data_IF_476279532034
#
_entry.id   IF_476279532034
#
_cell.length_a   1.000
_cell.length_b   1.000
_cell.length_c   1.000
_cell.angle_alpha   90.00
_cell.angle_beta   90.00
_cell.angle_gamma   90.00
#
_symmetry.space_group_name_H-M   'P 1'
#
loop_
_entity.id
_entity.type
_entity.pdbx_description
1 polymer ?
#
# COMPACT_ATOMS: atom_id res chain seq x y z
N UNK A 1 -31.09 64.27 -7.11
CA UNK A 1 -29.90 63.35 -7.25
C UNK A 1 -28.92 64.13 -7.90
N UNK A 2 -27.84 64.30 -7.86
CA UNK A 2 -26.93 64.78 -9.35
C UNK A 2 -26.51 63.41 -9.70
N UNK A 3 -26.63 63.79 -11.36
CA UNK A 3 -25.79 63.05 -12.12
C UNK A 3 -24.43 62.34 -12.12
N UNK A 4 -24.48 60.91 -12.75
CA UNK A 4 -22.91 60.47 -12.58
C UNK A 4 -22.08 61.14 -13.57
N UNK A 5 -20.45 61.53 -13.33
CA UNK A 5 -19.63 62.25 -14.35
C UNK A 5 -19.48 61.29 -15.71
N UNK A 6 -19.51 62.38 -16.52
CA UNK A 6 -18.93 61.54 -17.80
C UNK A 6 -17.79 60.46 -17.60
N UNK A 7 -16.70 60.77 -16.79
CA UNK A 7 -15.58 59.38 -16.32
C UNK A 7 -16.25 58.69 -15.69
N UNK A 8 -17.27 58.71 -14.99
CA UNK A 8 -17.93 57.60 -13.94
C UNK A 8 -18.65 56.46 -14.92
N UNK A 9 -19.43 57.15 -16.15
CA UNK A 9 -20.62 56.53 -17.08
C UNK A 9 -19.47 55.70 -17.85
N UNK A 10 -18.44 56.24 -18.19
CA UNK A 10 -17.21 55.58 -18.88
C UNK A 10 -16.66 53.99 -18.48
N UNK A 11 -16.32 54.30 -17.38
CA UNK A 11 -15.73 53.14 -16.26
C UNK A 11 -16.87 52.30 -16.33
N UNK A 12 -18.31 52.40 -16.06
CA UNK A 12 -19.01 51.43 -16.23
C UNK A 12 -19.03 50.87 -16.97
N UNK A 13 -19.15 51.79 -18.57
CA UNK A 13 -19.69 51.09 -20.03
C UNK A 13 -18.20 49.86 -20.20
N UNK A 14 -17.03 50.35 -19.80
CA UNK A 14 -15.91 49.46 -19.81
C UNK A 14 -15.80 48.47 -18.64
N UNK A 15 -16.56 48.50 -17.81
CA UNK A 15 -16.77 47.44 -17.15
C UNK A 15 -17.92 46.12 -17.39
N UNK A 16 -19.23 46.97 -17.74
CA UNK A 16 -20.07 46.39 -18.29
C UNK A 16 -19.96 45.64 -19.89
N UNK A 17 -19.13 45.75 -20.69
CA UNK A 17 -18.20 45.39 -21.36
C UNK A 17 -17.62 44.08 -21.41
N UNK A 18 -16.55 44.70 -20.05
CA UNK A 18 -16.03 43.22 -19.73
C UNK A 18 -16.70 42.48 -19.13
N UNK A 19 -17.67 42.13 -18.72
CA UNK A 19 -18.73 41.43 -18.10
C UNK A 19 -19.78 40.83 -18.97
N UNK A 20 -20.08 41.51 -19.99
CA UNK A 20 -21.05 41.02 -21.39
C UNK A 20 -20.04 39.81 -22.31
N UNK A 21 -19.03 40.19 -21.93
CA UNK A 21 -17.82 39.56 -22.94
C UNK A 21 -17.98 38.05 -21.72
N UNK A 22 -17.62 38.41 -20.68
CA UNK A 22 -17.68 37.17 -19.89
C UNK A 22 -18.82 35.85 -19.87
N UNK A 23 -19.38 36.97 -19.70
CA UNK A 23 -21.16 36.06 -19.55
C UNK A 23 -21.36 35.51 -21.30
N UNK A 24 -20.83 35.77 -21.88
CA UNK A 24 -20.79 35.42 -23.17
C UNK A 24 -19.45 33.67 -23.40
N UNK A 25 -18.61 33.93 -22.95
CA UNK A 25 -17.90 32.97 -22.87
C UNK A 25 -18.38 31.57 -21.92
N UNK A 26 -18.77 32.34 -20.90
CA UNK A 26 -19.55 31.41 -19.88
C UNK A 26 -20.90 31.14 -20.90
N UNK A 27 -21.67 31.70 -21.42
CA UNK A 27 -22.88 30.90 -22.16
C UNK A 27 -22.44 29.59 -23.23
N UNK A 28 -20.93 30.16 -24.25
CA UNK A 28 -20.72 29.46 -24.92
C UNK A 28 -20.44 27.85 -24.48
N UNK A 29 -19.33 28.30 -23.46
CA UNK A 29 -18.79 26.40 -22.57
C UNK A 29 -20.09 26.18 -21.88
N UNK A 30 -21.23 26.88 -21.75
CA UNK A 30 -22.36 25.90 -20.78
C UNK A 30 -23.15 25.63 -22.25
N UNK A 31 -23.44 25.67 -22.98
CA UNK A 31 -23.96 25.45 -24.58
C UNK A 31 -22.62 24.28 -25.37
N UNK A 32 -21.84 24.17 -25.19
CA UNK A 32 -20.55 23.09 -25.54
C UNK A 32 -20.38 22.20 -24.42
N UNK A 33 -20.86 22.17 -23.51
CA UNK A 33 -21.12 21.25 -22.09
C UNK A 33 -22.20 20.49 -22.23
N UNK A 34 -23.88 21.43 -23.07
CA UNK A 34 -25.16 20.50 -22.93
C UNK A 34 -24.27 19.63 -24.18
N UNK A 35 -23.84 19.92 -25.36
CA UNK A 35 -24.25 19.12 -26.38
C UNK A 35 -23.01 17.82 -26.18
N UNK A 36 -21.92 17.91 -25.32
CA UNK A 36 -21.70 16.51 -24.87
C UNK A 36 -22.43 15.93 -23.76
N UNK A 37 -23.58 16.25 -23.37
CA UNK A 37 -24.46 15.59 -22.53
C UNK A 37 -25.50 14.76 -23.18
N UNK A 38 -25.81 15.60 -24.34
CA UNK A 38 -26.70 15.09 -25.37
C UNK A 38 -26.40 14.24 -26.11
N UNK A 39 -24.75 13.74 -26.32
CA UNK A 39 -23.91 12.91 -27.22
C UNK A 39 -23.71 12.06 -26.48
N UNK A 40 -23.43 11.78 -24.92
CA UNK A 40 -23.20 10.93 -24.15
C UNK A 40 -24.48 10.35 -23.74
N UNK A 41 -25.57 10.85 -23.68
CA UNK A 41 -26.93 10.34 -23.46
C UNK A 41 -27.48 9.69 -24.68
N UNK A 42 -27.06 10.09 -25.84
CA UNK A 42 -27.19 9.32 -27.29
C UNK A 42 -26.45 7.70 -27.38
N UNK A 43 -24.57 8.49 -27.22
CA UNK A 43 -24.45 7.05 -26.73
C UNK A 43 -24.92 5.62 -26.07
N UNK A 44 -25.31 6.43 -24.92
CA UNK A 44 -25.95 5.01 -23.67
C UNK A 44 -27.29 4.50 -24.29
N UNK A 45 -28.37 5.45 -25.23
CA UNK A 45 -28.89 5.13 -25.45
C UNK A 45 -28.67 4.20 -27.00
N UNK A 46 -27.77 4.05 -27.64
CA UNK A 46 -27.66 3.11 -28.73
C UNK A 46 -27.00 1.80 -27.97
N UNK A 47 -26.33 2.21 -27.22
CA UNK A 47 -25.52 0.86 -25.99
C UNK A 47 -26.99 -0.03 -25.58
N UNK A 48 -27.89 0.79 -24.74
CA UNK A 48 -28.80 0.15 -23.97
C UNK A 48 -29.80 -0.64 -25.17
N UNK A 49 -30.04 -0.26 -26.75
CA UNK A 49 -30.96 -0.56 -28.15
C UNK A 49 -30.27 -1.68 -28.04
N UNK A 50 -28.68 -2.01 -27.90
CA UNK A 50 -27.79 -3.01 -28.67
C UNK A 50 -28.18 -3.89 -27.59
N UNK A 51 -28.30 -4.26 -26.19
CA UNK A 51 -28.21 -5.19 -25.40
C UNK A 51 -29.60 -5.45 -25.41
N UNK A 52 -30.55 -4.74 -25.57
CA UNK A 52 -32.02 -4.91 -26.17
C UNK A 52 -32.51 -6.04 -26.93
N UNK A 53 -31.51 -5.54 -28.44
CA UNK A 53 -31.70 -6.28 -29.37
C UNK A 53 -30.88 -7.87 -29.14
N UNK A 54 -29.66 -8.19 -28.59
CA UNK A 54 -28.73 -8.89 -28.22
C UNK A 54 -29.72 -10.24 -27.15
N UNK A 55 -30.58 -9.33 -26.74
CA UNK A 55 -31.26 -10.21 -25.17
C UNK A 55 -32.74 -10.69 -26.18
N UNK A 56 -33.26 -9.80 -27.50
CA UNK A 56 -34.26 -10.27 -28.10
C UNK A 56 -33.82 -11.55 -29.40
N UNK A 57 -32.20 -11.45 -29.89
CA UNK A 57 -31.99 -12.81 -30.53
C UNK A 57 -31.81 -13.95 -29.56
N UNK A 58 -30.92 -13.55 -28.69
CA UNK A 58 -30.82 -14.52 -27.60
C UNK A 58 -31.93 -15.80 -27.21
N UNK A 59 -33.40 -14.64 -27.19
CA UNK A 59 -34.35 -15.51 -26.98
C UNK A 59 -35.12 -16.17 -28.09
N UNK A 60 -34.49 -15.64 -28.68
CA UNK A 60 -35.27 -16.27 -30.81
C UNK A 60 -34.34 -17.42 -31.04
N UNK A 61 -33.33 -17.88 -30.28
CA UNK A 61 -32.00 -18.70 -30.90
C UNK A 61 -32.09 -19.90 -30.19
N UNK A 62 -32.45 -19.00 -28.88
CA UNK A 62 -32.07 -20.31 -27.08
C UNK A 62 -33.56 -20.45 -26.93
N UNK A 63 -33.74 -22.40 -26.99
CA UNK A 63 -34.78 -22.27 -26.43
C UNK A 63 -34.78 -22.98 -25.15
N UNK A 64 -34.29 -21.47 -24.05
CA UNK A 64 -34.38 -22.12 -22.83
C UNK A 64 -34.98 -22.07 -21.86
N UNK A 65 -36.84 -21.88 -22.55
CA UNK A 65 -37.66 -21.58 -21.32
C UNK A 65 -38.39 -23.22 -20.69
N UNK A 66 -37.95 -24.29 -22.02
CA UNK A 66 -38.23 -25.64 -21.96
C UNK A 66 -37.16 -26.13 -21.10
N UNK A 67 -35.38 -25.73 -20.91
CA UNK A 67 -34.94 -26.27 -19.89
C UNK A 67 -35.00 -25.74 -18.25
N UNK A 68 -35.83 -24.66 -18.38
CA UNK A 68 -35.98 -24.13 -16.82
C UNK A 68 -37.42 -25.05 -15.81
N UNK A 69 -38.31 -25.57 -17.15
CA UNK A 69 -39.27 -26.21 -16.80
C UNK A 69 -38.74 -27.60 -16.15
N UNK A 70 -38.39 -28.05 -17.19
CA UNK A 70 -37.40 -29.68 -16.94
C UNK A 70 -36.52 -29.68 -15.49
N UNK A 71 -35.53 -28.62 -15.18
CA UNK A 71 -35.56 -28.76 -13.99
C UNK A 71 -36.33 -28.56 -12.93
N UNK A 72 -37.30 -28.28 -12.82
CA UNK A 72 -38.71 -28.63 -11.66
C UNK A 72 -38.87 -29.87 -11.25
N UNK A 73 -38.82 -30.36 -12.65
CA UNK A 73 -39.46 -32.36 -12.40
C UNK A 73 -38.19 -32.92 -11.47
N UNK A 74 -37.46 -32.66 -11.35
CA UNK A 74 -35.93 -33.33 -10.83
C UNK A 74 -35.38 -32.73 -9.09
N UNK A 75 -36.96 -31.95 -8.70
CA UNK A 75 -36.69 -31.62 -7.38
C UNK A 75 -36.93 -32.09 -6.41
N UNK A 76 -37.80 -32.95 -6.64
CA UNK A 76 -38.54 -34.30 -5.33
C UNK A 76 -37.64 -35.73 -5.57
N UNK A 77 -36.26 -35.60 -5.39
CA UNK A 77 -35.97 -37.11 -4.32
C UNK A 77 -34.88 -36.58 -4.17
N UNK A 78 -34.23 -38.04 -2.94
CA UNK A 78 -33.14 -37.95 -3.11
C UNK A 78 -31.85 -37.69 -2.18
N UNK A 79 -32.14 -37.24 -0.68
CA UNK A 79 -31.13 -37.42 0.45
C UNK A 79 -30.15 -37.86 0.52
N UNK A 80 -29.21 -37.19 1.45
CA UNK A 80 -27.28 -37.56 2.11
C UNK A 80 -26.22 -37.04 1.62
N UNK A 81 -25.43 -36.77 2.05
CA UNK A 81 -24.51 -35.49 1.71
C UNK A 81 -22.95 -35.83 1.66
N UNK A 82 -22.28 -34.86 0.89
CA UNK A 82 -20.86 -34.67 1.19
C UNK A 82 -19.32 -34.78 0.76
N UNK A 83 -19.07 -34.38 0.24
CA UNK A 83 -17.14 -34.51 -0.31
C UNK A 83 -16.56 -32.89 0.08
N UNK A 84 -15.54 -32.71 0.60
CA UNK A 84 -14.08 -32.05 0.46
C UNK A 84 -14.00 -31.84 -1.08
N UNK A 85 -13.66 -30.71 -1.63
CA UNK A 85 -12.95 -30.47 -2.75
C UNK A 85 -11.80 -29.14 -2.14
N UNK A 86 -10.50 -29.57 -2.50
CA UNK A 86 -9.03 -28.70 -1.90
C UNK A 86 -9.19 -28.36 -3.20
N UNK A 87 -9.01 -26.86 -3.98
CA UNK A 87 -7.96 -26.47 -5.03
C UNK A 87 -6.93 -25.82 -4.88
N UNK A 88 -5.67 -26.17 -5.98
CA UNK A 88 -4.85 -25.84 -5.70
C UNK A 88 -4.15 -25.88 -7.23
N UNK A 89 -3.51 -24.76 -7.46
CA UNK A 89 -2.38 -24.40 -8.99
C UNK A 89 -1.71 -23.13 -8.41
N UNK A 90 -0.95 -22.95 -8.61
CA UNK A 90 0.31 -23.87 -8.86
C UNK A 90 0.74 -23.71 -10.56
N UNK A 91 1.17 -22.80 -11.03
CA UNK A 91 1.80 -22.62 -12.49
C UNK A 91 3.48 -21.80 -12.24
N UNK A 92 4.24 -22.38 -12.64
CA UNK A 92 5.88 -21.58 -12.96
C UNK A 92 6.41 -21.31 -14.73
N UNK A 93 7.28 -20.35 -14.52
CA UNK A 93 8.30 -20.51 -15.78
C UNK A 93 7.62 -19.27 -17.08
N UNK A 94 8.32 -18.24 -17.35
CA UNK A 94 9.76 -18.03 -17.62
C UNK A 94 9.76 -16.81 -18.89
N UNK A 95 10.90 -15.97 -18.78
CA UNK A 95 11.89 -15.55 -18.29
C UNK A 95 13.32 -14.73 -19.53
N UNK A 96 13.57 -14.20 -19.03
CA UNK A 96 14.76 -13.41 -20.09
C UNK A 96 15.82 -12.57 -19.84
N UNK A 97 17.02 -12.57 -20.55
CA UNK A 97 17.86 -11.46 -20.15
C UNK A 97 17.46 -10.51 -21.34
N UNK A 98 17.91 -9.46 -21.45
CA UNK A 98 19.51 -8.38 -20.92
C UNK A 98 19.83 -7.25 -21.62
N UNK A 99 20.95 -6.32 -20.79
CA UNK A 99 21.22 -5.37 -21.34
C UNK A 99 21.66 -4.56 -20.23
N UNK A 100 23.16 -3.75 -20.71
CA UNK A 100 23.71 -2.86 -20.33
C UNK A 100 24.41 -1.70 -21.01
N UNK A 101 24.30 -0.59 -20.87
CA UNK A 101 25.89 0.70 -21.66
C UNK A 101 25.87 1.14 -20.51
N UNK A 102 27.16 1.98 -20.86
CA UNK A 102 28.22 2.59 -20.18
C UNK A 102 28.35 4.25 -20.28
N UNK A 103 29.39 4.77 -19.89
CA UNK A 103 30.16 5.99 -19.78
C UNK A 103 29.67 7.11 -19.10
N UNK A 104 30.42 8.40 -18.82
CA UNK A 104 32.32 8.42 -18.39
C UNK A 104 31.89 9.26 -17.12
N UNK A 105 32.98 9.43 -16.52
CA UNK A 105 34.22 9.30 -15.70
C UNK A 105 34.85 8.34 -14.93
N UNK A 106 35.66 8.31 -14.08
CA UNK A 106 37.18 9.31 -13.93
C UNK A 106 36.86 10.37 -12.97
N UNK A 107 37.69 11.07 -12.77
CA UNK A 107 39.06 11.60 -12.38
C UNK A 107 39.05 12.34 -11.15
N UNK A 108 39.82 12.66 -10.38
CA UNK A 108 42.14 11.73 -10.79
C UNK A 108 42.37 11.94 -9.27
N UNK A 109 43.69 12.59 -8.89
CA UNK A 109 44.53 12.55 -8.03
C UNK A 109 45.45 13.74 -7.23
N UNK A 110 46.04 13.73 -6.18
CA UNK A 110 46.85 12.44 -6.06
C UNK A 110 47.08 12.66 -3.83
N UNK A 111 47.35 11.51 -3.57
CA UNK A 111 48.85 11.02 -2.56
C UNK A 111 49.04 11.69 -1.43
N UNK A 112 49.43 11.43 -0.45
CA UNK A 112 49.14 10.37 -0.36
C UNK A 112 49.81 9.66 1.87
N UNK A 113 50.33 8.40 2.36
CA UNK A 113 50.79 7.77 4.16
C UNK A 113 49.75 7.94 4.89
N UNK A 114 49.10 6.99 5.39
CA UNK A 114 48.94 6.32 6.73
C UNK A 114 48.26 4.98 6.84
N UNK A 115 49.22 4.03 7.55
CA UNK A 115 49.11 2.69 7.44
C UNK A 115 47.92 2.19 8.47
N UNK A 116 47.09 1.38 8.53
CA UNK A 116 46.27 0.00 8.88
C UNK A 116 46.73 0.06 10.25
N UNK A 117 45.50 -0.22 10.68
CA UNK A 117 45.17 -1.42 11.54
C UNK A 117 43.67 -2.23 11.70
N UNK A 118 43.79 -2.85 11.08
CA UNK A 118 42.42 -4.30 11.04
C UNK A 118 42.49 -4.62 12.54
N UNK A 119 41.27 -3.44 12.65
CA UNK A 119 40.35 -4.19 13.97
C UNK A 119 39.18 -3.57 14.57
N UNK A 120 37.91 -4.20 13.62
CA UNK A 120 36.76 -3.07 14.08
C UNK A 120 35.42 -4.87 13.66
N UNK A 121 35.72 -6.00 13.31
CA UNK A 121 34.97 -6.95 13.70
C UNK A 121 34.04 -7.41 14.81
N UNK A 122 33.17 -6.57 15.06
CA UNK A 122 32.47 -6.19 16.07
C UNK A 122 30.89 -5.41 16.18
N UNK A 123 31.35 -4.35 15.54
CA UNK A 123 29.77 -3.74 15.15
C UNK A 123 29.08 -3.83 13.60
N UNK A 124 28.83 -5.05 13.88
CA UNK A 124 27.54 -5.63 13.05
C UNK A 124 26.21 -5.63 13.97
N UNK A 125 26.55 -6.18 15.12
CA UNK A 125 25.12 -6.40 15.64
C UNK A 125 24.61 -5.31 16.32
N UNK A 126 25.04 -4.31 16.67
CA UNK A 126 24.45 -2.67 17.18
C UNK A 126 23.80 -2.06 15.88
N UNK A 127 24.45 -2.17 14.82
CA UNK A 127 23.80 -1.82 13.95
C UNK A 127 22.44 -2.49 13.13
N UNK A 128 22.51 -3.52 13.35
CA UNK A 128 21.76 -4.58 12.94
C UNK A 128 20.04 -4.16 13.95
N UNK A 129 20.59 -4.11 15.50
CA UNK A 129 19.46 -3.76 16.52
C UNK A 129 18.86 -2.52 16.03
N UNK A 130 19.47 -1.10 15.70
CA UNK A 130 19.14 -0.40 14.88
C UNK A 130 17.98 -0.55 14.02
N UNK A 131 18.53 -1.12 12.99
CA UNK A 131 17.66 -1.56 11.60
C UNK A 131 16.88 -2.41 11.78
N UNK A 132 16.80 -3.17 12.83
CA UNK A 132 15.22 -3.91 13.53
C UNK A 132 14.57 -2.98 13.63
N UNK A 133 14.53 -1.66 14.64
CA UNK A 133 13.92 -0.94 15.17
C UNK A 133 13.68 0.19 14.52
N UNK A 134 14.31 0.17 13.02
CA UNK A 134 13.30 1.05 11.99
C UNK A 134 12.90 0.56 11.11
N UNK A 135 12.90 -1.16 10.93
CA UNK A 135 11.79 -1.63 10.45
C UNK A 135 10.23 -1.75 11.20
N UNK A 136 10.60 -2.03 12.78
CA UNK A 136 9.02 -2.16 13.36
C UNK A 136 9.01 -0.81 13.68
N UNK A 137 9.46 0.41 13.33
CA UNK A 137 8.66 1.86 13.05
C UNK A 137 8.13 1.87 11.72
N UNK A 138 8.63 1.36 10.50
CA UNK A 138 8.28 1.65 9.47
C UNK A 138 7.02 0.82 9.89
N UNK A 139 6.49 -0.64 9.88
CA UNK A 139 5.62 -1.44 10.04
C UNK A 139 4.51 -0.34 11.00
N UNK A 140 4.85 -0.26 12.01
CA UNK A 140 3.86 0.52 12.48
C UNK A 140 2.90 1.97 11.81
N UNK A 141 3.95 2.32 11.23
CA UNK A 141 3.41 3.66 10.78
C UNK A 141 2.03 3.31 9.24
N UNK A 142 2.74 2.54 8.48
CA UNK A 142 2.21 2.05 7.88
C UNK A 142 0.79 1.12 7.87
N UNK A 143 0.94 0.51 9.33
CA UNK A 143 -1.02 0.22 9.61
C UNK A 143 -1.53 1.14 9.98
N UNK A 144 -0.86 2.41 11.08
CA UNK A 144 -1.34 3.23 11.09
C UNK A 144 -2.04 4.33 10.33
N UNK A 145 -1.41 4.83 8.98
CA UNK A 145 -1.25 5.09 7.74
C UNK A 145 -2.34 4.12 6.97
N UNK A 146 -3.03 3.14 7.16
CA UNK A 146 -4.22 2.10 6.43
C UNK A 146 -5.27 2.65 7.68
N UNK A 147 -5.12 2.60 8.71
CA UNK A 147 -6.39 2.80 9.59
C UNK A 147 -6.62 3.73 9.68
N UNK A 148 -5.85 4.86 9.43
CA UNK A 148 -6.18 6.43 9.03
C UNK A 148 -7.03 6.27 8.16
N UNK A 149 -6.43 5.75 6.94
CA UNK A 149 -7.26 6.18 5.08
C UNK A 149 -8.39 5.17 5.11
N UNK A 150 -8.72 4.17 5.99
CA UNK A 150 -9.96 3.50 6.17
C UNK A 150 -11.33 4.28 6.93
N UNK A 151 -10.65 4.75 7.99
CA UNK A 151 -11.66 5.62 9.20
C UNK A 151 -11.74 6.67 7.96
N UNK A 152 -11.19 7.35 7.60
CA UNK A 152 -11.60 8.83 6.43
C UNK A 152 -12.34 8.24 5.34
N UNK A 153 -12.15 7.22 4.81
CA UNK A 153 -13.35 6.41 3.83
C UNK A 153 -14.24 6.21 4.38
N UNK A 154 -14.74 5.64 5.46
CA UNK A 154 -15.62 5.22 6.59
C UNK A 154 -16.74 6.33 6.72
N UNK A 155 -16.10 7.89 7.17
CA UNK A 155 -16.63 9.15 7.07
C UNK A 155 -17.09 10.06 6.76
N UNK A 156 -16.56 9.50 5.00
CA UNK A 156 -17.22 9.46 3.70
C UNK A 156 -18.08 9.31 3.26
N UNK A 157 -18.34 7.52 3.51
CA UNK A 157 -19.25 6.67 3.45
C UNK A 157 -20.48 7.31 4.16
N UNK A 158 -20.61 7.17 5.12
CA UNK A 158 -21.24 7.55 6.19
C UNK A 158 -21.95 8.88 5.86
N UNK A 159 -21.88 9.54 5.46
CA UNK A 159 -22.18 11.16 4.89
C UNK A 159 -22.88 10.69 3.39
N UNK A 160 -22.29 9.79 2.69
CA UNK A 160 -22.87 9.81 1.39
C UNK A 160 -24.27 8.28 1.69
N UNK A 161 -24.41 7.50 2.77
CA UNK A 161 -25.23 6.84 2.73
C UNK A 161 -26.51 8.05 3.81
N UNK A 162 -26.49 8.67 4.70
CA UNK A 162 -27.14 9.71 5.25
C UNK A 162 -27.94 10.79 4.02
N UNK A 163 -27.38 11.04 2.94
CA UNK A 163 -27.97 11.18 2.23
C UNK A 163 -28.61 10.44 1.20
N UNK A 164 -28.20 9.32 0.97
CA UNK A 164 -29.08 8.32 0.22
C UNK A 164 -30.44 8.12 1.14
N UNK A 165 -29.86 7.83 2.33
CA UNK A 165 -31.41 7.81 3.40
C UNK A 165 -32.65 8.70 3.02
N UNK A 166 -31.70 9.97 3.46
CA UNK A 166 -32.69 11.60 2.90
C UNK A 166 -33.82 11.38 1.67
N UNK A 167 -32.63 10.96 0.52
CA UNK A 167 -33.23 10.77 -0.78
C UNK A 167 -34.58 9.63 -0.70
N UNK A 168 -34.48 8.46 -0.13
CA UNK A 168 -35.21 7.73 0.03
C UNK A 168 -36.23 7.42 0.48
N UNK A 169 -36.07 8.35 1.21
CA UNK A 169 -37.13 9.24 2.61
C UNK A 169 -38.23 10.19 1.74
N UNK A 170 -37.73 10.55 0.77
CA UNK A 170 -38.17 12.07 0.19
C UNK A 170 -40.33 11.14 -0.31
N UNK A 171 -41.12 12.11 -0.02
CA UNK A 171 -42.54 11.67 -0.33
C UNK A 171 -43.02 10.89 -1.50
N UNK A 172 -43.39 9.60 -1.60
CA UNK A 172 -43.34 9.33 -3.21
C UNK A 172 -44.70 9.25 -3.48
N UNK A 173 -44.95 10.82 -3.73
CA UNK A 173 -46.59 10.89 -4.42
C UNK A 173 -46.78 9.98 -6.02
N UNK A 174 -47.89 9.96 -5.81
CA UNK A 174 -48.45 9.44 -7.31
C UNK A 174 -47.73 10.37 -8.85
N UNK A 175 -48.43 11.62 -8.11
CA UNK A 175 -48.63 13.05 -8.95
C UNK A 175 -46.48 13.28 -8.45
N UNK A 176 -46.40 14.05 -9.74
CA UNK A 176 -44.76 14.80 -9.77
C UNK A 176 -45.70 16.32 -8.47
N UNK A 177 -44.14 16.58 -7.51
CA UNK A 177 -44.20 17.16 -6.98
C UNK A 177 -42.76 18.33 -6.82
N UNK A 178 -43.08 19.51 -7.44
CA UNK A 178 -42.02 20.33 -7.34
C UNK A 178 -40.67 20.56 -6.65
N UNK A 179 -41.60 20.90 -5.39
CA UNK A 179 -40.73 20.66 -4.31
C UNK A 179 -40.03 19.43 -3.77
N UNK A 180 -40.75 18.28 -4.04
CA UNK A 180 -40.15 16.86 -3.78
C UNK A 180 -38.47 16.95 -4.95
N UNK A 181 -39.09 17.26 -5.72
CA UNK A 181 -38.09 16.89 -7.24
C UNK A 181 -36.71 18.11 -7.03
N UNK A 182 -36.95 19.28 -6.59
CA UNK A 182 -36.14 20.15 -6.14
C UNK A 182 -34.92 19.59 -4.73
N UNK A 183 -35.55 18.93 -4.11
CA UNK A 183 -35.30 18.76 -2.66
C UNK A 183 -34.08 17.44 -3.16
N UNK A 184 -35.29 16.41 -4.41
CA UNK A 184 -34.03 15.61 -4.22
C UNK A 184 -32.71 16.32 -5.10
N UNK A 185 -32.79 16.65 -5.95
CA UNK A 185 -31.33 17.73 -7.10
C UNK A 185 -30.44 18.46 -5.92
N UNK A 186 -30.94 18.91 -4.73
CA UNK A 186 -29.87 19.35 -4.05
C UNK A 186 -29.15 18.20 -2.63
N UNK A 187 -29.88 17.05 -2.92
CA UNK A 187 -29.45 16.13 -1.77
C UNK A 187 -28.47 15.61 -3.02
N UNK A 188 -29.04 15.49 -4.16
CA UNK A 188 -27.39 14.51 -5.10
C UNK A 188 -26.21 15.79 -5.76
N UNK A 189 -26.81 16.95 -4.98
CA UNK A 189 -25.68 17.96 -5.57
C UNK A 189 -24.76 17.80 -4.62
N UNK A 190 -25.25 17.69 -3.31
CA UNK A 190 -24.45 17.46 -1.70
C UNK A 190 -23.70 16.19 -2.32
N UNK A 191 -24.30 15.26 -2.52
CA UNK A 191 -23.51 13.33 -2.84
C UNK A 191 -22.40 13.66 -3.68
N UNK A 192 -22.40 15.06 -4.55
CA UNK A 192 -21.40 14.85 -5.83
C UNK A 192 -20.36 15.78 -4.99
N UNK A 193 -20.80 16.46 -4.24
CA UNK A 193 -19.58 17.25 -3.58
C UNK A 193 -18.92 16.50 -2.87
N UNK A 194 -19.43 15.93 -2.00
CA UNK A 194 -18.78 14.94 -1.22
C UNK A 194 -17.97 13.86 -1.45
N UNK A 195 -18.53 13.22 -3.04
CA UNK A 195 -17.43 12.59 -3.62
C UNK A 195 -16.67 13.15 -4.53
N UNK A 196 -16.81 14.73 -4.83
CA UNK A 196 -15.58 15.41 -5.39
C UNK A 196 -14.77 15.63 -4.52
N UNK A 197 -15.12 15.47 -3.20
CA UNK A 197 -13.82 16.19 -2.21
C UNK A 197 -13.01 14.87 -1.34
N UNK A 198 -13.80 13.84 -1.40
CA UNK A 198 -13.22 12.41 -1.18
C UNK A 198 -12.24 12.16 -2.07
N UNK A 199 -12.30 12.10 -3.76
CA UNK A 199 -11.47 12.15 -4.59
C UNK A 199 -10.49 13.10 -4.34
N UNK A 200 -10.58 14.34 -4.20
CA UNK A 200 -9.17 15.07 -3.98
C UNK A 200 -8.73 15.13 -3.03
N UNK A 201 -8.66 14.43 -1.75
CA UNK A 201 -8.73 13.95 -0.42
C UNK A 201 -7.27 12.61 -0.22
N UNK A 202 -8.65 11.80 -1.33
CA UNK A 202 -8.06 10.49 -1.57
C UNK A 202 -7.12 9.73 -2.29
N UNK A 203 -7.72 10.62 -3.63
CA UNK A 203 -7.38 10.20 -5.07
C UNK A 203 -8.40 9.83 -5.58
N UNK A 204 -8.27 8.72 -6.79
CA UNK A 204 -9.11 7.76 -7.24
C UNK A 204 -9.34 6.68 -6.43
N UNK A 205 -10.86 5.86 -7.31
CA UNK A 205 -10.69 4.59 -6.03
C UNK A 205 -9.76 3.44 -6.61
N UNK A 206 -9.22 3.55 -8.01
CA UNK A 206 -7.90 3.03 -8.30
C UNK A 206 -6.51 3.50 -7.61
N UNK A 207 -6.45 4.65 -7.24
CA UNK A 207 -5.65 5.57 -6.88
C UNK A 207 -5.41 5.09 -4.80
N UNK A 208 -6.68 4.83 -4.15
CA UNK A 208 -6.42 4.74 -3.07
C UNK A 208 -5.99 2.96 -3.00
N UNK A 209 -6.58 2.43 -3.81
CA UNK A 209 -6.25 0.80 -3.93
C UNK A 209 -4.74 0.46 -4.29
N UNK A 210 -4.55 1.08 -5.08
CA UNK A 210 -2.81 0.74 -5.64
C UNK A 210 -2.00 1.67 -4.34
N UNK A 211 -2.52 1.95 -3.92
CA UNK A 211 -2.13 3.03 -2.08
C UNK A 211 -1.53 1.80 -0.95
N UNK A 212 -3.23 1.50 -0.95
CA UNK A 212 -3.12 -0.05 0.13
C UNK A 212 -2.42 -0.68 -0.75
N UNK A 213 -2.87 -1.25 -1.16
CA UNK A 213 -1.83 -2.47 -2.03
C UNK A 213 -0.44 -2.04 -1.81
N UNK A 214 0.34 -1.47 -2.15
CA UNK A 214 1.86 -0.89 -2.02
C UNK A 214 2.20 -1.02 -0.61
N UNK A 215 1.20 -0.41 0.70
CA UNK A 215 1.31 -0.38 1.91
C UNK A 215 1.60 -1.74 2.45
N UNK A 216 0.71 -2.59 1.56
CA UNK A 216 0.43 -3.89 2.30
C UNK A 216 1.85 -4.46 1.87
N UNK A 217 1.97 -4.78 0.50
CA UNK A 217 3.07 -5.19 0.04
C UNK A 217 4.49 -5.17 0.76
N UNK A 218 4.36 -3.64 1.21
CA UNK A 218 5.94 -3.33 1.69
C UNK A 218 5.72 -3.66 3.33
N UNK A 219 4.72 -4.04 3.93
CA UNK A 219 4.64 -4.52 5.25
C UNK A 219 4.99 -5.62 5.39
N UNK A 220 4.35 -6.30 4.28
CA UNK A 220 4.54 -8.13 4.21
C UNK A 220 6.30 -8.51 3.77
N UNK A 221 7.14 -7.29 3.16
CA UNK A 221 8.70 -7.65 2.83
C UNK A 221 8.99 -7.00 4.43
N UNK A 222 8.51 -5.95 4.82
CA UNK A 222 9.35 -5.64 6.62
C UNK A 222 9.26 -7.02 7.44
N UNK A 223 7.81 -7.44 7.10
CA UNK A 223 8.05 -8.54 8.42
C UNK A 223 8.54 -9.96 7.40
N UNK A 224 9.12 -9.72 6.49
CA UNK A 224 10.30 -10.98 5.74
C UNK A 224 11.69 -10.62 6.88
N UNK A 225 12.05 -9.22 6.56
CA UNK A 225 13.17 -8.68 6.65
C UNK A 225 13.29 -8.38 8.42
N UNK A 226 12.17 -8.06 9.07
CA UNK A 226 12.49 -8.49 10.41
C UNK A 226 12.64 -9.83 10.71
N UNK A 227 12.10 -11.03 10.71
CA UNK A 227 12.07 -12.08 10.52
C UNK A 227 13.77 -12.69 10.00
N UNK A 228 14.32 -12.29 8.96
CA UNK A 228 15.85 -12.22 8.71
C UNK A 228 16.62 -11.98 9.40
N UNK A 229 16.41 -10.99 10.11
CA UNK A 229 17.42 -9.57 10.95
C UNK A 229 17.56 -10.52 12.38
N UNK A 230 16.21 -10.74 13.04
CA UNK A 230 16.42 -11.92 13.89
C UNK A 230 16.87 -12.99 14.28
N UNK A 231 17.05 -13.63 12.60
CA UNK A 231 17.53 -14.93 12.97
C UNK A 231 18.97 -14.58 12.72
N UNK A 232 19.57 -13.60 11.85
CA UNK A 232 21.07 -13.18 12.05
C UNK A 232 21.51 -13.11 13.30
N UNK A 233 20.89 -11.87 14.25
CA UNK A 233 21.21 -11.67 15.35
C UNK A 233 20.81 -12.89 16.53
N UNK A 234 20.28 -13.75 16.52
CA UNK A 234 20.71 -15.28 17.30
C UNK A 234 21.51 -16.22 16.76
N UNK A 235 21.54 -15.89 15.57
CA UNK A 235 23.26 -16.86 14.69
C UNK A 235 24.26 -16.33 15.69
N UNK A 236 24.11 -15.12 15.36
CA UNK A 236 25.45 -14.41 16.17
C UNK A 236 25.54 -14.51 17.55
N UNK A 237 25.15 -14.68 18.45
CA UNK A 237 24.63 -14.54 19.59
C UNK A 237 24.97 -16.23 20.20
N UNK A 238 24.27 -17.39 19.06
CA UNK A 238 24.85 -18.74 19.44
C UNK A 238 26.35 -19.13 19.00
N UNK A 239 26.97 -18.33 18.30
CA UNK A 239 28.46 -17.81 17.67
C UNK A 239 29.56 -17.58 18.51
N UNK A 240 29.11 -16.42 19.45
CA UNK A 240 29.78 -15.61 20.34
C UNK A 240 29.75 -16.63 21.56
N UNK A 241 28.83 -17.45 22.52
CA UNK A 241 28.80 -18.50 23.14
C UNK A 241 29.59 -19.44 23.24
N UNK A 242 29.59 -20.15 21.71
CA UNK A 242 30.69 -21.26 21.68
C UNK A 242 32.00 -20.93 21.57
N UNK A 243 32.21 -19.73 20.85
CA UNK A 243 33.58 -18.89 21.24
C UNK A 243 34.04 -19.06 22.17
N UNK A 244 33.17 -18.52 23.56
CA UNK A 244 33.72 -18.44 24.42
C UNK A 244 33.83 -19.52 25.29
N UNK A 245 33.04 -20.62 25.15
CA UNK A 245 33.11 -22.28 25.49
C UNK A 245 34.04 -22.94 25.33
N UNK A 246 34.24 -22.74 23.64
CA UNK A 246 35.91 -23.38 23.39
C UNK A 246 37.23 -22.68 23.97
N UNK A 247 36.95 -21.26 24.02
CA UNK A 247 37.85 -20.64 25.08
C UNK A 247 38.36 -21.12 26.53
N UNK A 248 37.37 -21.55 27.42
CA UNK A 248 37.65 -22.17 28.62
C UNK A 248 37.91 -23.82 28.57
N UNK A 249 37.42 -24.04 27.93
CA UNK A 249 37.57 -25.65 27.67
C UNK A 249 39.68 -25.94 27.19
N UNK A 250 39.53 -25.08 25.99
CA UNK A 250 41.06 -24.76 26.15
C UNK A 250 42.41 -24.14 26.72
N UNK A 251 41.74 -23.50 27.92
CA UNK A 251 42.35 -22.89 29.17
C UNK A 251 42.43 -24.33 30.25
N UNK A 252 41.66 -24.84 30.40
CA UNK A 252 41.69 -26.08 31.56
C UNK A 252 42.55 -27.26 31.18
N UNK A 253 42.63 -27.19 29.59
CA UNK A 253 43.27 -28.10 29.39
C UNK A 253 44.86 -27.52 29.29
N UNK A 254 45.34 -26.30 29.75
CA UNK A 254 46.93 -26.53 29.46
C UNK A 254 46.98 -26.44 30.99
N UNK A 255 46.29 -26.00 31.71
CA UNK A 255 46.57 -25.97 33.17
C UNK A 255 47.11 -27.32 33.84
N UNK A 256 46.24 -28.39 33.22
CA UNK A 256 46.58 -29.83 33.28
C UNK A 256 47.01 -30.28 32.98
N UNK A 257 48.10 -30.03 31.58
CA UNK A 257 49.32 -30.55 31.19
C UNK A 257 50.50 -29.71 31.95
N UNK A 258 50.20 -28.82 32.73
CA UNK A 258 51.78 -28.14 33.60
C UNK A 258 51.74 -29.07 34.96
N UNK A 259 50.45 -29.72 35.16
CA UNK A 259 50.69 -30.81 36.80
C UNK A 259 51.36 -31.82 36.60
N UNK A 260 51.42 -32.38 35.50
CA UNK A 260 52.63 -33.84 35.17
C UNK A 260 54.16 -33.75 35.60
N UNK A 261 54.38 -32.16 35.18
CA UNK A 261 55.99 -32.11 35.36
C UNK A 261 56.73 -31.89 36.20
N UNK A 262 56.55 -32.29 37.42
CA UNK A 262 56.99 -31.56 38.55
C UNK A 262 56.14 -32.94 39.97
N UNK A 263 57.54 -33.83 39.82
CA UNK A 263 57.51 -35.04 40.99
C UNK A 263 58.25 -36.12 40.86
N UNK A 264 59.67 -35.36 41.52
CA UNK A 264 60.59 -36.66 42.22
C UNK A 264 61.87 -35.79 42.21
N UNK A 265 62.34 -35.12 43.64
CA UNK A 265 63.69 -35.08 44.41
C UNK A 265 64.24 -34.96 45.50
N UNK A 266 63.43 -35.65 46.25
CA UNK A 266 64.09 -35.50 47.78
C UNK A 266 65.62 -35.79 47.98
N UNK A 267 65.99 -34.84 48.93
CA UNK A 267 66.72 -35.15 49.99
C UNK A 267 68.16 -36.51 49.77
N UNK A 268 69.67 -35.84 49.86
CA UNK A 268 70.47 -35.91 50.85
C UNK A 268 71.43 -35.19 51.29
N UNK A 269 71.26 -35.22 52.43
CA UNK A 269 72.85 -35.06 53.39
C UNK A 269 73.99 -34.17 52.79
N UNK A 270 73.89 -33.81 54.08
CA UNK A 270 75.48 -32.29 54.21
C UNK A 270 76.22 -32.85 54.69
N UNK A 271 77.97 -33.14 54.66
CA UNK A 271 78.87 -33.21 54.94
C UNK A 271 79.80 -31.81 55.17
N UNK A 272 80.54 -31.23 56.09
CA UNK A 272 81.77 -30.24 56.06
C UNK A 272 82.77 -30.26 55.27
N UNK A 273 83.37 -29.44 54.49
CA UNK A 273 84.73 -28.88 54.60
C UNK A 273 85.45 -27.81 53.65
N UNK A 274 85.72 -26.85 53.63
CA UNK A 274 86.96 -26.20 54.50
C UNK A 274 87.84 -25.63 53.58
N UNK A 275 88.29 -23.93 54.22
CA UNK A 275 89.44 -23.47 53.74
C UNK A 275 88.93 -22.16 52.71
N UNK A 276 89.28 -20.84 52.53
CA UNK A 276 90.58 -20.48 51.89
C UNK A 276 90.73 -20.44 50.69
N UNK A 277 91.27 -19.38 50.07
CA UNK A 277 91.45 -17.92 50.42
C UNK A 277 91.27 -16.48 50.03
#
# INVERSE_FOLDING_TARGET
>A
MAAASYDQLLKQVEALKMENSNLRQELEDNSNHLTKLETEASNMKEVLKQLQGSIEDETMTSGQTDLLERLKEFNLDSNFPGVKLRSKMSLRSCGSREGSVSSRSGECSPVPMGPFPRRAFVNGSRESTGYLEELEKERSLLLADLDKEEKEKDWYYAQLQNLTKRIDSLPLTENFSLQTDMTRRQLEYEARQIRAAMEEQLGTCQDMEKRAQRRIARIQQIEKDILRVRQLLQSQAAEAERSSQNKHESASHEVERQHEGQGMAENNMATSSTSQV
#
